data_IF_161480394127
#
_entry.id   IF_161480394127
#
_cell.length_a   1.000
_cell.length_b   1.000
_cell.length_c   1.000
_cell.angle_alpha   90.00
_cell.angle_beta   90.00
_cell.angle_gamma   90.00
#
_symmetry.space_group_name_H-M   'P 1'
#
loop_
_entity.id
_entity.type
_entity.pdbx_description
1 polymer ?
#
# COMPACT_ATOMS: atom_id res chain seq x y z
N UNK A 1 -5.68 11.44 34.30
CA UNK A 1 -5.82 10.30 32.79
C UNK A 1 -5.06 10.74 32.18
N UNK A 2 -4.50 9.87 31.83
CA UNK A 2 -3.05 9.96 30.74
C UNK A 2 -3.75 10.30 29.54
N UNK A 3 -3.96 11.24 28.50
CA UNK A 3 -4.13 11.26 27.41
C UNK A 3 -3.48 10.28 26.52
N UNK A 4 -3.80 9.55 26.11
CA UNK A 4 -3.11 8.26 25.28
C UNK A 4 -2.60 8.78 23.87
N UNK A 5 -1.33 9.09 23.77
CA UNK A 5 -0.74 9.19 22.79
C UNK A 5 -1.04 8.96 21.31
N UNK A 6 -1.43 10.20 20.85
CA UNK A 6 -1.88 10.79 19.68
C UNK A 6 -0.77 9.93 18.87
N UNK A 7 -0.67 8.59 18.60
CA UNK A 7 0.18 8.09 17.68
C UNK A 7 -0.15 8.24 15.95
N UNK A 8 0.12 9.17 15.69
CA UNK A 8 0.14 9.99 14.31
C UNK A 8 0.56 8.57 13.33
N UNK A 9 0.18 7.96 12.58
CA UNK A 9 0.42 7.40 11.85
C UNK A 9 1.50 7.61 11.08
N UNK A 10 2.72 7.53 11.61
CA UNK A 10 4.02 6.71 11.54
C UNK A 10 3.51 5.17 10.30
N UNK A 11 3.01 5.39 9.55
CA UNK A 11 3.44 5.04 8.28
C UNK A 11 4.98 5.26 8.33
N UNK A 12 5.50 4.05 8.49
CA UNK A 12 6.80 4.27 8.01
C UNK A 12 7.85 5.05 6.63
N UNK A 13 8.32 6.12 6.22
CA UNK A 13 8.12 6.71 5.28
C UNK A 13 8.61 5.48 3.93
N UNK A 14 7.85 5.31 3.29
CA UNK A 14 7.95 4.48 1.99
C UNK A 14 9.42 4.34 1.51
N UNK A 15 9.61 3.13 2.17
CA UNK A 15 10.99 2.38 1.00
C UNK A 15 11.30 2.45 -0.44
N UNK A 16 12.56 3.40 -0.82
CA UNK A 16 12.36 3.86 -2.00
C UNK A 16 13.81 3.29 -1.56
N UNK A 17 14.52 2.67 -3.21
CA UNK A 17 15.67 2.06 -3.54
C UNK A 17 16.60 3.23 -4.05
N UNK A 18 17.76 3.95 -3.69
CA UNK A 18 18.91 4.53 -4.57
C UNK A 18 19.30 3.58 -5.73
N UNK A 19 20.11 4.35 -6.52
CA UNK A 19 20.56 3.85 -8.02
C UNK A 19 21.59 2.29 -7.73
N UNK A 20 22.47 2.59 -6.52
CA UNK A 20 23.43 1.54 -6.46
C UNK A 20 22.33 0.21 -6.04
N UNK A 21 21.66 0.93 -4.80
CA UNK A 21 20.66 -0.74 -4.40
C UNK A 21 19.42 -1.24 -5.54
N UNK A 22 19.04 -0.11 -6.94
CA UNK A 22 18.70 -0.87 -7.41
C UNK A 22 19.55 -1.84 -8.15
N UNK A 23 20.40 -1.79 -8.25
CA UNK A 23 21.08 -2.49 -9.39
C UNK A 23 21.54 -4.04 -8.66
N UNK A 24 21.58 -3.64 -7.35
CA UNK A 24 21.83 -4.87 -6.31
C UNK A 24 20.31 -5.81 -6.31
N UNK A 25 19.07 -5.29 -6.39
CA UNK A 25 17.72 -5.53 -6.29
C UNK A 25 17.63 -6.13 -7.27
N UNK A 26 18.16 -5.65 -8.65
CA UNK A 26 17.84 -6.85 -9.64
C UNK A 26 18.67 -7.65 -10.08
N UNK A 27 19.94 -7.71 -9.33
CA UNK A 27 21.06 -8.74 -9.31
C UNK A 27 20.56 -9.89 -8.39
N UNK A 28 19.67 -9.53 -6.83
CA UNK A 28 19.05 -10.22 -6.66
C UNK A 28 18.09 -10.82 -6.92
N UNK A 29 16.87 -10.47 -7.76
CA UNK A 29 15.73 -10.71 -8.71
C UNK A 29 16.24 -11.87 -9.87
N UNK A 30 17.21 -11.49 -10.13
CA UNK A 30 17.94 -12.64 -11.38
C UNK A 30 18.92 -13.87 -10.65
N UNK A 31 19.04 -13.53 -9.47
CA UNK A 31 19.60 -14.62 -8.81
C UNK A 31 18.59 -15.44 -8.19
N UNK A 32 17.89 -14.83 -7.35
CA UNK A 32 16.64 -15.89 -7.10
C UNK A 32 15.49 -16.32 -8.41
N UNK A 33 15.44 -16.04 -9.52
CA UNK A 33 14.90 -16.64 -10.44
C UNK A 33 15.60 -17.80 -11.09
N UNK A 34 17.19 -18.15 -11.36
CA UNK A 34 17.78 -19.22 -11.57
C UNK A 34 18.01 -19.91 -10.34
N UNK A 35 17.57 -20.02 -9.32
CA UNK A 35 17.55 -20.81 -8.01
C UNK A 35 16.11 -21.70 -7.95
N UNK A 36 15.78 -22.71 -8.50
CA UNK A 36 14.81 -23.46 -8.24
C UNK A 36 14.58 -23.51 -6.51
N UNK A 37 13.01 -23.00 -6.73
CA UNK A 37 12.95 -22.50 -4.46
C UNK A 37 12.96 -23.82 -4.30
N UNK A 38 13.03 -25.28 -4.61
CA UNK A 38 12.27 -26.67 -4.19
C UNK A 38 13.87 -27.36 -3.41
N UNK A 39 14.59 -26.92 -3.95
CA UNK A 39 15.88 -27.46 -3.39
C UNK A 39 17.01 -26.89 -2.40
N UNK A 40 16.74 -25.40 -2.47
CA UNK A 40 17.88 -25.06 -1.79
C UNK A 40 16.94 -24.38 -0.61
N UNK A 41 17.36 -24.07 0.74
CA UNK A 41 17.51 -22.84 2.17
C UNK A 41 17.52 -21.83 1.53
N UNK A 42 17.05 -20.70 1.55
CA UNK A 42 17.39 -19.49 1.58
C UNK A 42 18.07 -18.83 3.05
N UNK A 43 19.12 -18.06 2.64
CA UNK A 43 19.43 -17.50 3.95
C UNK A 43 19.75 -16.00 4.67
N UNK A 44 19.60 -15.81 5.37
CA UNK A 44 19.71 -13.88 5.98
C UNK A 44 21.02 -14.55 6.38
N UNK A 45 22.32 -13.74 6.17
CA UNK A 45 23.72 -13.20 7.17
C UNK A 45 23.05 -12.18 7.52
N UNK A 46 23.98 -12.10 8.65
CA UNK A 46 24.07 -10.85 9.43
C UNK A 46 25.23 -9.86 9.12
N UNK A 47 25.69 -9.18 9.66
CA UNK A 47 27.32 -8.45 9.38
C UNK A 47 27.78 -9.53 10.76
N UNK A 48 27.22 -9.84 11.28
CA UNK A 48 28.38 -10.48 12.71
C UNK A 48 28.62 -12.04 12.25
N UNK A 49 28.07 -12.10 10.81
CA UNK A 49 28.17 -13.19 10.24
C UNK A 49 27.22 -14.49 10.87
N UNK A 50 26.40 -14.27 11.39
CA UNK A 50 24.93 -15.35 11.82
C UNK A 50 24.00 -15.43 10.15
N UNK A 51 24.31 -16.76 10.21
CA UNK A 51 23.49 -17.98 9.51
C UNK A 51 21.67 -17.67 9.70
N UNK A 52 21.01 -17.24 9.33
CA UNK A 52 19.27 -17.33 9.75
C UNK A 52 18.70 -18.14 8.08
N UNK A 53 18.30 -19.19 8.91
CA UNK A 53 17.18 -19.75 7.70
C UNK A 53 15.83 -18.89 7.75
N UNK A 54 15.27 -18.48 5.97
CA UNK A 54 14.22 -18.04 5.66
C UNK A 54 12.96 -19.10 5.87
N UNK A 55 11.86 -19.36 6.56
CA UNK A 55 10.94 -19.91 6.34
C UNK A 55 10.16 -19.40 4.70
N UNK A 56 9.93 -20.52 4.13
CA UNK A 56 9.98 -20.72 2.92
C UNK A 56 8.49 -19.83 2.27
N UNK A 57 7.67 -19.85 3.56
CA UNK A 57 6.17 -18.45 3.36
C UNK A 57 7.09 -17.24 2.93
N UNK A 58 8.22 -16.89 3.49
CA UNK A 58 8.69 -15.39 3.15
C UNK A 58 8.72 -15.32 2.49
N UNK A 59 9.91 -16.49 1.39
CA UNK A 59 10.80 -16.13 -0.43
C UNK A 59 9.85 -15.36 -1.09
N UNK A 60 7.95 -15.67 -1.42
CA UNK A 60 7.67 -15.27 -2.63
C UNK A 60 7.19 -13.89 -1.87
N UNK A 61 6.64 -13.51 -0.70
CA UNK A 61 6.77 -11.84 -0.43
C UNK A 61 7.69 -11.52 -0.45
N UNK A 62 9.40 -11.90 0.01
CA UNK A 62 10.47 -10.97 -0.21
C UNK A 62 10.60 -10.89 -1.86
N UNK A 63 10.37 -11.83 -2.38
CA UNK A 63 10.43 -11.77 -4.09
C UNK A 63 10.16 -10.21 -4.80
N UNK A 64 7.90 -10.37 -4.38
CA UNK A 64 7.06 -9.27 -4.91
C UNK A 64 7.55 -7.90 -3.89
N UNK A 65 8.31 -7.91 -3.22
CA UNK A 65 8.96 -6.90 -2.34
C UNK A 65 9.72 -6.33 -3.05
N UNK A 66 11.16 -6.99 -3.15
CA UNK A 66 12.30 -6.40 -4.20
C UNK A 66 11.90 -5.83 -5.36
N UNK A 67 11.06 -6.92 -6.19
CA UNK A 67 10.55 -6.60 -7.59
C UNK A 67 10.13 -5.34 -7.49
N UNK A 68 8.84 -4.97 -6.72
CA UNK A 68 8.28 -4.21 -6.47
C UNK A 68 9.31 -3.01 -6.56
N UNK A 69 10.30 -2.57 -5.34
CA UNK A 69 11.13 -1.69 -5.37
C UNK A 69 11.99 -1.62 -6.36
N UNK A 70 12.90 -2.14 -7.25
CA UNK A 70 13.54 -2.54 -8.33
C UNK A 70 12.61 -1.77 -9.40
N UNK A 71 11.79 -1.77 -9.41
CA UNK A 71 10.57 -1.62 -10.63
C UNK A 71 10.51 -0.02 -10.30
N UNK A 72 11.45 0.77 -9.52
CA UNK A 72 11.07 2.37 -8.65
C UNK A 72 9.42 2.26 -7.72
N UNK A 73 8.39 1.14 -7.41
CA UNK A 73 7.19 1.77 -7.10
C UNK A 73 7.82 1.47 -5.40
N UNK A 74 7.55 2.81 -4.46
CA UNK A 74 7.55 2.95 -3.67
C UNK A 74 6.77 1.94 -2.52
N UNK A 75 7.62 1.03 -1.29
CA UNK A 75 6.81 -0.13 -0.61
C UNK A 75 6.69 0.89 0.78
N UNK A 76 5.59 0.08 1.47
CA UNK A 76 4.99 0.00 2.59
C UNK A 76 4.59 -0.87 3.24
N UNK A 77 4.69 -1.26 4.03
CA UNK A 77 4.46 -3.22 5.12
C UNK A 77 3.63 -2.55 6.47
N UNK A 78 2.08 -2.55 6.07
CA UNK A 78 1.40 -2.57 7.41
C UNK A 78 0.81 -3.47 8.01
N UNK A 79 0.48 -3.76 9.49
CA UNK A 79 -0.08 -4.33 10.04
C UNK A 79 -1.61 -4.59 8.92
N UNK A 80 -2.14 -6.04 8.94
CA UNK A 80 -3.59 -5.90 8.22
C UNK A 80 -4.26 -5.11 8.98
N UNK A 81 -4.34 -5.34 10.41
CA UNK A 81 -5.70 -5.11 11.43
C UNK A 81 -4.92 -3.75 11.80
N UNK A 82 -4.54 -2.92 11.32
CA UNK A 82 -4.43 -1.77 11.29
C UNK A 82 -5.66 -0.67 11.09
N UNK A 83 -5.74 0.10 12.39
CA UNK A 83 -7.13 0.93 12.01
C UNK A 83 -6.73 2.16 11.84
N UNK A 84 -7.42 3.48 11.98
CA UNK A 84 -7.14 4.84 10.72
C UNK A 84 -8.06 5.26 11.34
N UNK A 85 -7.72 7.07 12.08
CA UNK A 85 -8.71 7.63 12.37
C UNK A 85 -9.38 8.40 11.27
N UNK A 86 -10.60 9.33 11.38
CA UNK A 86 -11.30 9.71 10.53
C UNK A 86 -10.45 10.91 9.34
N UNK A 87 -9.11 11.38 10.09
CA UNK A 87 -8.23 12.42 9.62
C UNK A 87 -7.53 11.88 8.69
N UNK A 88 -6.82 10.66 9.54
CA UNK A 88 -6.02 9.58 8.42
C UNK A 88 -6.37 9.29 7.51
N UNK A 89 -7.68 8.65 7.13
CA UNK A 89 -8.55 8.31 5.72
C UNK A 89 -8.44 9.80 5.11
N UNK A 90 -8.82 10.78 5.50
CA UNK A 90 -9.22 11.53 4.67
C UNK A 90 -7.55 12.18 3.74
N UNK A 91 -6.71 12.12 4.53
CA UNK A 91 -5.28 12.18 4.00
C UNK A 91 -5.14 11.26 3.09
N UNK A 92 -5.70 9.84 3.49
CA UNK A 92 -4.64 9.13 2.44
C UNK A 92 -5.74 9.25 0.95
N UNK A 93 -7.20 9.64 1.30
CA UNK A 93 -7.79 9.54 0.38
C UNK A 93 -7.63 10.78 -0.34
N UNK A 94 -6.69 11.79 -0.29
CA UNK A 94 -6.87 13.38 -0.35
C UNK A 94 -8.40 13.82 -0.78
N UNK A 95 -8.82 13.99 0.56
CA UNK A 95 -10.78 14.09 0.65
C UNK A 95 -10.19 15.58 1.81
N UNK A 96 -11.60 16.15 2.25
CA UNK A 96 -11.72 16.44 2.96
C UNK A 96 -12.21 15.76 4.36
N UNK A 97 -11.83 16.09 6.12
CA UNK A 97 -12.67 14.50 6.95
C UNK A 97 -14.04 14.70 7.04
N UNK A 98 -14.47 15.98 6.77
CA UNK A 98 -15.81 16.11 6.92
C UNK A 98 -16.39 14.65 5.83
N UNK A 99 -16.23 15.26 4.49
CA UNK A 99 -16.12 13.99 3.19
C UNK A 99 -16.41 12.77 3.64
N UNK A 100 -15.04 12.09 4.55
CA UNK A 100 -14.93 11.29 5.39
C UNK A 100 -16.12 10.68 6.09
N UNK A 101 -16.40 11.65 7.10
CA UNK A 101 -17.59 11.55 8.07
C UNK A 101 -18.79 11.13 7.31
N UNK A 102 -19.12 12.08 6.28
CA UNK A 102 -20.31 11.60 5.39
C UNK A 102 -20.48 10.24 4.75
N UNK A 103 -19.36 9.69 3.88
CA UNK A 103 -19.21 8.30 3.92
C UNK A 103 -19.27 7.62 5.00
N UNK A 104 -19.16 7.63 6.52
CA UNK A 104 -19.23 6.73 7.68
C UNK A 104 -20.74 6.63 7.65
N UNK A 105 -21.16 7.91 7.61
CA UNK A 105 -22.75 8.36 8.03
C UNK A 105 -23.63 7.12 6.93
N UNK A 106 -23.28 7.37 5.81
CA UNK A 106 -23.93 6.44 4.68
C UNK A 106 -23.62 5.53 4.30
N UNK A 107 -22.47 4.67 5.41
CA UNK A 107 -21.97 3.23 5.31
C UNK A 107 -21.28 2.90 4.14
N UNK A 108 -20.79 3.81 3.16
CA UNK A 108 -19.97 3.63 2.08
C UNK A 108 -18.55 3.08 2.55
N UNK A 109 -18.20 3.93 3.60
CA UNK A 109 -17.16 3.13 4.46
C UNK A 109 -17.21 2.67 5.62
N UNK A 110 -17.10 1.28 5.77
CA UNK A 110 -16.98 0.65 7.40
C UNK A 110 -16.54 1.18 8.35
N UNK A 111 -17.20 1.24 9.64
CA UNK A 111 -15.74 2.05 10.52
C UNK A 111 -16.86 1.22 11.97
N UNK A 112 -15.98 0.82 13.00
CA UNK A 112 -16.24 0.81 14.03
C UNK A 112 -16.00 1.64 15.37
N UNK A 113 -16.51 1.57 16.41
CA UNK A 113 -16.38 2.39 17.33
C UNK A 113 -15.25 2.09 18.37
N UNK A 114 -14.10 2.79 18.92
CA UNK A 114 -13.21 2.03 19.51
C UNK A 114 -12.80 3.21 20.96
N UNK A 115 -13.20 2.75 22.03
CA UNK A 115 -12.93 4.04 23.07
C UNK A 115 -13.80 5.25 22.79
N UNK A 116 -15.01 5.33 21.92
CA UNK A 116 -15.95 6.46 21.65
C UNK A 116 -16.04 7.15 21.20
N UNK A 117 -14.30 6.83 19.98
CA UNK A 117 -14.13 7.16 18.22
C UNK A 117 -14.34 5.89 17.61
N UNK A 118 -14.87 6.88 16.21
CA UNK A 118 -14.77 6.11 15.09
C UNK A 118 -13.14 5.64 14.60
N UNK A 119 -13.21 4.43 13.76
CA UNK A 119 -12.08 4.11 13.34
C UNK A 119 -12.49 2.98 12.51
N UNK A 120 -11.35 3.08 11.27
CA UNK A 120 -11.72 2.70 10.07
C UNK A 120 -10.51 1.87 9.75
N UNK A 121 -10.62 0.25 9.15
CA UNK A 121 -9.42 -0.54 8.85
C UNK A 121 -8.95 0.32 7.86
N UNK A 122 -7.62 0.19 7.47
CA UNK A 122 -6.86 0.62 6.75
C UNK A 122 -7.07 0.46 5.17
N UNK A 123 -7.46 -0.89 5.12
CA UNK A 123 -7.02 -2.00 4.03
C UNK A 123 -9.27 -1.59 3.49
N UNK A 124 -10.05 -1.19 4.17
CA UNK A 124 -11.44 -0.47 3.78
C UNK A 124 -11.19 0.46 3.24
N UNK A 125 -10.51 1.60 3.51
CA UNK A 125 -9.65 2.86 2.98
C UNK A 125 -9.36 2.99 1.79
N UNK A 126 -7.98 1.91 1.89
CA UNK A 126 -7.40 1.55 0.35
C UNK A 126 -8.36 0.93 -0.26
N UNK A 127 -8.98 0.19 -0.15
CA UNK A 127 -10.45 -0.57 -1.17
C UNK A 127 -11.36 0.46 -1.80
N UNK A 128 -11.72 1.66 -0.73
CA UNK A 128 -12.77 2.95 -0.99
C UNK A 128 -11.77 3.86 -2.38
N UNK A 129 -9.97 4.00 -1.88
CA UNK A 129 -9.63 4.28 -2.70
C UNK A 129 -9.47 4.13 -4.49
N UNK A 130 -9.42 2.89 -4.68
CA UNK A 130 -9.33 2.11 -5.38
C UNK A 130 -10.66 2.07 -6.47
N UNK A 131 -11.52 1.87 -5.83
CA UNK A 131 -13.14 1.78 -6.61
C UNK A 131 -13.33 3.44 -6.87
N UNK A 132 -12.82 4.68 -6.10
CA UNK A 132 -13.19 5.84 -6.80
C UNK A 132 -12.05 6.47 -7.69
N UNK A 133 -11.27 5.20 -8.13
CA UNK A 133 -10.29 6.13 -8.97
C UNK A 133 -10.59 5.06 -10.36
N UNK A 134 -11.18 3.67 -10.20
CA UNK A 134 -12.08 3.59 -11.67
C UNK A 134 -12.91 3.98 -11.82
N UNK A 135 -14.14 4.55 -10.86
CA UNK A 135 -15.12 5.52 -10.97
C UNK A 135 -14.64 6.53 -11.89
N UNK A 136 -13.56 7.29 -11.54
CA UNK A 136 -13.04 8.43 -12.09
C UNK A 136 -12.47 8.34 -13.33
N UNK A 137 -12.00 6.74 -13.64
CA UNK A 137 -11.20 6.79 -15.16
C UNK A 137 -12.49 6.34 -15.53
N UNK A 138 -13.60 5.74 -15.20
CA UNK A 138 -14.89 5.41 -16.38
C UNK A 138 -15.56 6.69 -16.80
N UNK A 139 -15.95 7.86 -15.51
CA UNK A 139 -16.52 8.96 -16.40
C UNK A 139 -15.48 9.77 -17.24
N UNK A 140 -14.26 9.86 -16.83
CA UNK A 140 -13.46 10.61 -17.53
C UNK A 140 -13.56 10.06 -19.00
N UNK A 141 -13.36 8.62 -19.31
CA UNK A 141 -13.44 7.68 -20.69
C UNK A 141 -14.83 8.22 -21.36
N UNK A 142 -16.20 8.35 -20.68
CA UNK A 142 -17.33 8.93 -20.93
C UNK A 142 -17.51 9.96 -21.30
N UNK A 143 -16.54 10.92 -21.11
CA UNK A 143 -16.90 11.98 -21.31
C UNK A 143 -15.93 12.46 -22.68
N UNK A 144 -14.68 11.70 -23.07
CA UNK A 144 -13.97 11.81 -24.15
C UNK A 144 -14.55 11.09 -25.25
N UNK A 145 -15.38 9.77 -24.85
CA UNK A 145 -16.46 9.68 -26.06
C UNK A 145 -17.37 9.61 -26.42
N UNK A 146 -18.03 11.28 -25.87
CA UNK A 146 -19.27 11.79 -26.05
C UNK A 146 -18.68 12.93 -26.58
N UNK A 147 -17.49 13.39 -26.06
CA UNK A 147 -16.71 14.68 -27.43
C UNK A 147 -16.19 14.23 -28.74
N UNK A 148 -15.74 12.98 -28.80
CA UNK A 148 -15.30 12.58 -30.34
C UNK A 148 -16.86 12.57 -31.01
N UNK A 149 -17.80 11.52 -30.16
CA UNK A 149 -18.83 11.65 -30.69
C UNK A 149 -19.68 13.02 -31.36
N UNK A 150 -19.38 13.85 -30.71
CA UNK A 150 -19.45 15.12 -31.17
C UNK A 150 -18.57 16.06 -31.85
N UNK A 151 -17.28 15.53 -32.24
CA UNK A 151 -17.00 16.10 -32.87
C UNK A 151 -16.25 17.43 -32.62
N UNK A 152 -15.87 17.17 -31.83
CA UNK A 152 -15.11 18.45 -30.71
C UNK A 152 -14.05 18.29 -30.34
N UNK A 153 -13.15 17.89 -31.14
CA UNK A 153 -11.75 17.77 -31.57
C UNK A 153 -11.32 17.40 -32.99
N UNK A 154 -10.87 17.95 -33.22
CA UNK A 154 -10.10 18.37 -34.85
C UNK A 154 -8.81 18.75 -34.45
#
# INVERSE_FOLDING_TARGET
>A
MRGGRETMLSLKEPLVLNESEKTQATQLVHAMQSVSFAQSGFQLRTPDGVVVDLPPSLLPLIFQMVDTLRQGKALTIVPYDLTVTTQQAADLLNVSRDYVIQLLDRRELPCEQVDGHRRIALREVIAYRHRMREERRHHLAALTQLSDELGLYD
#
